data_IF_106160203564
#
_entry.id   IF_106160203564
#
_cell.length_a   1.000
_cell.length_b   1.000
_cell.length_c   1.000
_cell.angle_alpha   90.00
_cell.angle_beta   90.00
_cell.angle_gamma   90.00
#
_symmetry.space_group_name_H-M   'P 1'
#
loop_
_entity.id
_entity.type
_entity.pdbx_description
1 polymer ?
#
# COMPACT_ATOMS: atom_id res chain seq x y z
N UNK A 1 -22.54 84.36 -36.79
CA UNK A 1 -21.83 84.79 -34.80
C UNK A 1 -21.08 83.27 -34.31
N UNK A 2 -19.87 83.47 -34.83
CA UNK A 2 -19.19 81.69 -34.34
C UNK A 2 -19.28 81.15 -32.63
N UNK A 3 -18.35 80.54 -32.59
CA UNK A 3 -17.14 79.81 -33.42
C UNK A 3 -17.46 78.33 -33.26
N UNK A 4 -16.66 77.56 -34.29
CA UNK A 4 -16.33 76.50 -34.57
C UNK A 4 -14.89 76.14 -33.80
N UNK A 5 -15.22 75.20 -32.78
CA UNK A 5 -13.37 75.01 -32.18
C UNK A 5 -13.27 73.52 -33.13
N UNK A 6 -12.08 73.50 -33.70
CA UNK A 6 -11.06 72.73 -34.45
C UNK A 6 -10.20 71.89 -32.88
N UNK A 7 -10.21 71.02 -33.25
CA UNK A 7 -9.16 69.79 -32.80
C UNK A 7 -9.02 68.21 -32.90
N UNK A 8 -8.21 67.95 -33.91
CA UNK A 8 -7.20 67.39 -34.39
C UNK A 8 -7.78 65.79 -33.92
N UNK A 9 -7.34 64.79 -35.07
CA UNK A 9 -7.61 62.41 -34.92
C UNK A 9 -6.41 62.28 -34.12
N UNK A 10 -7.09 61.46 -33.13
CA UNK A 10 -6.45 60.80 -32.90
C UNK A 10 -5.75 59.39 -33.39
N UNK A 11 -5.13 59.47 -33.55
CA UNK A 11 -4.48 58.00 -34.04
C UNK A 11 -4.14 56.45 -33.28
N UNK A 12 -4.75 55.83 -33.82
CA UNK A 12 -4.93 54.66 -33.45
C UNK A 12 -4.18 53.78 -33.74
N UNK A 13 -2.95 53.14 -33.18
CA UNK A 13 -1.82 52.06 -33.65
C UNK A 13 -2.53 50.53 -33.65
N UNK A 14 -2.78 49.88 -35.52
CA UNK A 14 -2.35 48.98 -35.59
C UNK A 14 -1.94 48.06 -34.82
N UNK A 15 -2.86 47.30 -33.77
CA UNK A 15 -1.73 45.97 -33.37
C UNK A 15 -1.79 44.41 -34.44
N UNK A 16 -0.35 44.50 -34.84
CA UNK A 16 -0.58 43.34 -36.12
C UNK A 16 -0.18 41.73 -35.31
N UNK A 17 -1.44 41.13 -35.56
CA UNK A 17 -1.06 39.44 -34.92
C UNK A 17 -0.50 39.08 -35.72
N UNK A 18 0.44 38.07 -35.47
CA UNK A 18 1.02 36.79 -36.28
C UNK A 18 2.11 36.79 -36.76
N UNK A 19 3.20 35.94 -36.45
CA UNK A 19 3.85 34.87 -36.63
C UNK A 19 5.00 34.62 -35.97
N UNK A 20 5.14 33.99 -34.88
CA UNK A 20 6.00 32.99 -34.27
C UNK A 20 5.96 31.98 -34.65
N UNK A 21 6.97 30.62 -35.22
CA UNK A 21 6.68 29.52 -35.52
C UNK A 21 7.07 28.84 -33.99
N UNK A 22 6.11 27.53 -34.18
CA UNK A 22 6.26 26.64 -32.88
C UNK A 22 6.83 25.29 -33.61
N UNK A 23 7.89 25.65 -32.80
CA UNK A 23 8.99 24.81 -33.24
C UNK A 23 8.46 23.22 -32.29
N UNK A 24 7.90 22.64 -33.04
CA UNK A 24 7.74 21.15 -32.19
C UNK A 24 8.89 20.45 -31.63
N UNK A 25 9.42 20.35 -30.71
CA UNK A 25 10.30 19.24 -30.72
C UNK A 25 9.12 18.57 -29.18
N UNK A 26 8.93 17.20 -29.90
CA UNK A 26 8.73 15.95 -29.19
C UNK A 26 9.80 15.53 -28.94
N UNK A 27 10.63 15.83 -27.86
CA UNK A 27 11.41 14.73 -27.06
C UNK A 27 10.98 14.22 -26.57
N UNK A 28 10.94 12.63 -26.97
CA UNK A 28 10.36 11.41 -26.37
C UNK A 28 10.74 11.64 -25.07
N UNK A 29 9.96 10.93 -23.95
CA UNK A 29 9.78 10.57 -22.46
C UNK A 29 9.88 9.07 -22.73
N UNK A 30 11.42 8.96 -22.69
CA UNK A 30 11.87 7.21 -22.11
C UNK A 30 10.93 7.93 -20.71
N UNK A 31 10.53 6.79 -20.65
CA UNK A 31 10.20 6.37 -19.04
C UNK A 31 11.95 5.69 -18.49
N UNK A 32 12.62 6.27 -17.20
CA UNK A 32 13.38 5.59 -16.82
C UNK A 32 13.09 4.49 -16.27
N UNK A 33 12.66 3.18 -16.66
CA UNK A 33 12.51 1.84 -15.75
C UNK A 33 13.51 2.19 -14.14
N UNK A 34 13.07 2.35 -13.21
CA UNK A 34 13.52 2.42 -11.69
C UNK A 34 14.19 0.84 -12.10
N UNK A 35 15.53 1.35 -11.21
CA UNK A 35 16.30 0.12 -11.19
C UNK A 35 15.43 -0.30 -9.82
N UNK A 36 14.77 -1.41 -9.02
CA UNK A 36 14.41 -1.22 -7.71
C UNK A 36 15.42 -2.63 -7.55
N UNK A 37 16.90 -1.90 -7.19
CA UNK A 37 18.02 -2.94 -6.62
C UNK A 37 19.12 -1.99 -5.92
N UNK A 38 18.75 -1.76 -4.74
CA UNK A 38 19.79 -1.20 -3.98
C UNK A 38 19.55 -0.93 -2.63
N UNK A 39 18.70 -1.89 -2.09
CA UNK A 39 18.51 -2.21 -0.35
C UNK A 39 20.07 -2.41 -0.02
N UNK A 40 20.53 -1.77 0.55
CA UNK A 40 21.79 -1.87 1.13
C UNK A 40 21.14 -2.93 2.38
N UNK A 41 21.61 -3.86 2.83
CA UNK A 41 21.51 -4.66 3.71
C UNK A 41 21.72 -3.78 5.24
N UNK A 42 20.41 -3.63 6.10
CA UNK A 42 20.47 -2.53 7.48
C UNK A 42 21.96 -3.32 7.71
N UNK A 43 22.74 -2.44 8.04
CA UNK A 43 23.99 -2.58 9.23
C UNK A 43 23.11 -3.62 10.17
N UNK A 44 23.61 -4.65 10.43
CA UNK A 44 23.26 -5.19 11.59
C UNK A 44 23.40 -4.57 12.46
N UNK A 45 22.52 -4.61 13.48
CA UNK A 45 22.81 -4.04 14.78
C UNK A 45 24.10 -4.74 15.68
N UNK A 46 25.43 -3.69 15.46
CA UNK A 46 26.13 -4.24 15.92
C UNK A 46 26.00 -4.96 17.37
N UNK A 47 25.92 -6.11 17.54
CA UNK A 47 25.72 -7.03 18.99
C UNK A 47 26.63 -6.16 19.70
N UNK A 48 26.77 -5.96 20.83
CA UNK A 48 27.47 -4.97 21.55
C UNK A 48 28.70 -6.27 21.93
N UNK A 49 29.88 -6.63 21.54
CA UNK A 49 30.39 -8.00 21.90
C UNK A 49 31.14 -7.65 23.08
N UNK A 50 30.48 -6.58 24.27
CA UNK A 50 30.85 -6.37 25.28
C UNK A 50 30.37 -7.56 26.31
N UNK A 51 29.35 -7.86 25.52
CA UNK A 51 28.31 -9.10 26.54
C UNK A 51 29.07 -10.57 26.41
N UNK A 52 29.41 -10.63 25.00
CA UNK A 52 30.13 -12.07 25.05
C UNK A 52 31.70 -12.26 25.41
N UNK A 53 32.41 -11.41 26.29
CA UNK A 53 33.52 -11.26 26.91
C UNK A 53 33.44 -11.01 28.21
N UNK A 54 32.59 -11.06 28.84
CA UNK A 54 32.25 -11.37 30.48
C UNK A 54 31.60 -12.64 30.15
N UNK A 55 31.86 -13.68 29.84
CA UNK A 55 31.48 -15.04 30.05
C UNK A 55 32.44 -15.91 29.16
N UNK A 56 33.54 -15.48 29.01
CA UNK A 56 34.53 -16.70 28.44
C UNK A 56 36.02 -16.36 29.33
N UNK A 57 35.22 -16.78 30.74
CA UNK A 57 36.51 -17.37 31.51
C UNK A 57 36.14 -19.22 31.74
N UNK A 58 36.90 -19.67 31.02
CA UNK A 58 36.82 -21.53 30.93
C UNK A 58 36.27 -21.46 32.29
N UNK A 59 35.13 -21.89 33.18
CA UNK A 59 34.69 -22.75 33.94
C UNK A 59 34.84 -24.06 33.51
N UNK A 60 36.11 -24.48 33.90
CA UNK A 60 36.53 -25.54 34.20
C UNK A 60 35.85 -26.31 35.43
N UNK A 61 34.80 -27.01 35.26
CA UNK A 61 33.75 -27.92 35.95
C UNK A 61 34.96 -29.30 36.57
N UNK A 62 35.55 -28.41 37.61
CA UNK A 62 35.68 -29.18 38.61
C UNK A 62 34.03 -29.92 38.93
N UNK A 63 33.75 -30.63 38.23
CA UNK A 63 33.15 -32.02 38.73
C UNK A 63 34.12 -32.74 39.66
N UNK A 64 33.72 -32.55 40.88
CA UNK A 64 34.52 -32.85 42.01
C UNK A 64 33.50 -34.39 41.65
N UNK A 65 34.55 -35.56 41.49
CA UNK A 65 33.96 -36.71 41.47
C UNK A 65 33.52 -37.10 42.39
N UNK A 66 32.38 -36.76 43.63
CA UNK A 66 31.92 -37.80 43.82
C UNK A 66 32.09 -39.78 43.65
N UNK A 67 32.93 -40.12 43.80
CA UNK A 67 33.10 -41.85 44.37
C UNK A 67 34.88 -41.87 44.41
N UNK A 68 35.15 -42.79 45.52
CA UNK A 68 36.15 -43.53 46.03
C UNK A 68 37.05 -42.21 47.38
N UNK A 69 35.92 -42.31 48.15
CA UNK A 69 36.48 -42.37 49.13
C UNK A 69 36.51 -43.64 50.00
N UNK A 70 37.37 -44.82 49.82
CA UNK A 70 37.69 -46.36 50.39
C UNK A 70 37.00 -45.84 52.10
N UNK A 71 36.40 -46.36 52.34
CA UNK A 71 36.24 -46.76 53.64
C UNK A 71 37.65 -47.02 54.70
N UNK A 72 38.35 -46.66 55.41
CA UNK A 72 39.13 -47.21 55.82
C UNK A 72 38.83 -47.23 56.91
N UNK A 73 38.80 -48.93 56.92
CA UNK A 73 37.88 -50.03 58.15
C UNK A 73 38.15 -49.26 59.77
N UNK A 74 37.62 -49.53 60.57
CA UNK A 74 37.35 -49.66 61.88
C UNK A 74 38.29 -50.00 62.21
N UNK A 75 39.63 -50.24 62.65
CA UNK A 75 40.10 -51.09 63.86
C UNK A 75 39.56 -50.61 64.79
N UNK A 76 38.43 -51.31 65.28
CA UNK A 76 37.95 -51.49 66.80
C UNK A 76 39.26 -52.76 67.34
N UNK A 77 39.60 -52.56 67.92
CA UNK A 77 40.70 -53.20 69.22
C UNK A 77 39.64 -53.49 70.07
N UNK A 78 39.19 -54.88 69.97
CA UNK A 78 38.61 -55.56 70.45
C UNK A 78 39.68 -56.57 71.87
N UNK A 79 40.29 -55.54 72.73
CA UNK A 79 40.75 -56.63 73.90
C UNK A 79 39.92 -56.82 74.49
N UNK A 80 39.30 -58.35 73.89
CA UNK A 80 38.32 -59.02 74.90
C UNK A 80 38.59 -59.34 76.50
N UNK A 81 38.42 -58.45 77.34
CA UNK A 81 38.80 -59.31 78.59
C UNK A 81 38.18 -60.80 79.06
N UNK A 82 38.90 -61.37 78.85
CA UNK A 82 38.25 -62.83 79.48
C UNK A 82 38.73 -62.54 80.45
N UNK A 83 38.29 -62.35 81.37
CA UNK A 83 38.13 -63.00 83.53
C UNK A 83 37.67 -64.29 82.98
N UNK A 84 38.78 -65.65 82.97
CA UNK A 84 38.79 -66.90 83.39
C UNK A 84 39.25 -66.87 84.80
N UNK A 85 38.22 -67.55 85.63
CA UNK A 85 38.33 -68.03 87.19
C UNK A 85 38.94 -69.70 86.66
N UNK A 86 39.81 -70.24 87.29
CA UNK A 86 39.92 -71.58 87.40
C UNK A 86 40.33 -72.11 88.67
N UNK A 87 39.88 -72.20 89.90
CA UNK A 87 39.93 -73.04 90.72
C UNK A 87 40.86 -74.53 90.91
N UNK A 88 42.05 -74.29 91.93
CA UNK A 88 42.46 -75.33 92.29
C UNK A 88 42.29 -77.02 91.59
N UNK A 89 43.83 -76.86 92.13
CA UNK A 89 44.26 -78.54 92.99
C UNK A 89 45.39 -79.12 93.50
N UNK A 90 45.61 -79.13 94.47
CA UNK A 90 46.72 -79.54 95.59
C UNK A 90 47.19 -81.21 94.76
N UNK A 91 48.71 -81.17 95.10
CA UNK A 91 48.89 -82.50 95.56
C UNK A 91 50.40 -83.13 95.18
N UNK A 92 51.27 -83.47 96.50
CA UNK A 92 52.55 -83.86 96.64
C UNK A 92 54.09 -84.01 96.34
N UNK A 93 54.83 -83.80 97.35
CA UNK A 93 54.94 -85.03 97.80
C UNK A 93 56.41 -84.29 98.93
N UNK A 94 55.90 -84.99 99.98
CA UNK A 94 56.97 -85.00 101.08
C UNK A 94 57.66 -85.74 101.04
N UNK A 95 59.15 -85.14 102.00
CA UNK A 95 60.40 -86.16 102.36
C UNK A 95 61.53 -86.44 102.14
N UNK A 96 62.50 -85.88 102.31
CA UNK A 96 63.37 -86.73 103.14
C UNK A 96 64.75 -86.57 104.06
N UNK A 97 64.73 -86.51 104.89
CA UNK A 97 65.61 -86.49 105.94
C UNK A 97 66.99 -85.29 105.89
N UNK A 98 67.81 -85.03 107.03
CA UNK A 98 67.78 -85.09 108.42
C UNK A 98 68.83 -83.47 108.49
N UNK A 99 69.06 -83.25 110.03
CA UNK A 99 69.50 -82.24 110.37
C UNK A 99 70.70 -82.30 110.55
N UNK A 100 72.38 -81.23 110.18
CA UNK A 100 73.13 -81.37 111.08
C UNK A 100 73.69 -79.87 111.21
N UNK A 101 73.77 -79.56 112.65
CA UNK A 101 73.66 -78.80 113.17
C UNK A 101 75.36 -78.21 113.00
N UNK A 102 75.33 -77.08 112.02
CA UNK A 102 76.70 -76.00 112.02
C UNK A 102 76.24 -75.10 111.56
N UNK A 103 76.53 -74.37 113.01
CA UNK A 103 76.88 -72.85 113.08
C UNK A 103 75.40 -71.76 112.59
N UNK A 104 75.18 -71.49 113.57
CA UNK A 104 74.11 -70.39 113.99
C UNK A 104 74.61 -69.17 112.90
N UNK A 105 75.21 -68.74 112.88
CA UNK A 105 76.21 -68.18 111.85
C UNK A 105 75.89 -67.74 110.27
N UNK A 106 75.64 -69.09 109.61
CA UNK A 106 75.20 -69.63 108.30
C UNK A 106 73.83 -69.22 108.24
N UNK A 107 72.81 -69.57 109.27
CA UNK A 107 71.62 -69.34 108.77
C UNK A 107 71.37 -67.71 109.28
N UNK A 108 71.81 -66.57 109.76
CA UNK A 108 71.84 -65.80 110.16
C UNK A 108 72.30 -64.95 108.99
N UNK A 109 73.63 -65.20 107.94
CA UNK A 109 73.54 -64.40 107.09
C UNK A 109 73.15 -64.88 105.93
N UNK A 110 72.85 -66.05 105.86
CA UNK A 110 71.36 -66.35 105.20
C UNK A 110 69.53 -65.76 105.04
N UNK A 111 69.99 -65.57 106.52
CA UNK A 111 68.41 -64.71 106.56
C UNK A 111 68.69 -63.17 106.53
N UNK A 112 70.14 -62.23 106.61
CA UNK A 112 70.27 -61.19 106.29
C UNK A 112 70.59 -61.13 104.81
N UNK A 113 71.03 -62.20 103.81
CA UNK A 113 71.03 -61.69 102.17
C UNK A 113 69.60 -62.11 101.50
N UNK A 114 69.06 -63.22 102.52
CA UNK A 114 67.47 -63.11 102.06
C UNK A 114 66.46 -61.81 102.49
N UNK A 115 66.84 -60.60 103.48
CA UNK A 115 66.49 -59.56 103.91
C UNK A 115 67.17 -58.45 102.85
N UNK A 116 67.94 -58.67 102.72
CA UNK A 116 68.79 -57.54 101.44
C UNK A 116 68.34 -58.05 100.22
N UNK A 117 67.83 -59.14 100.07
CA UNK A 117 67.44 -59.37 98.48
C UNK A 117 65.74 -59.24 98.58
N UNK A 118 65.49 -59.25 99.35
CA UNK A 118 63.90 -58.67 100.08
C UNK A 118 63.62 -57.24 100.04
N UNK A 119 64.90 -56.65 100.31
CA UNK A 119 64.61 -54.81 100.28
C UNK A 119 65.31 -54.07 99.58
N UNK A 120 66.41 -54.84 98.68
CA UNK A 120 65.93 -54.91 96.92
C UNK A 120 65.34 -55.03 95.96
N UNK A 121 64.30 -55.99 96.05
CA UNK A 121 63.23 -56.24 95.92
C UNK A 121 61.63 -55.56 95.92
N UNK A 122 61.73 -55.37 96.94
CA UNK A 122 60.52 -53.92 97.43
C UNK A 122 61.60 -52.55 96.93
N UNK A 123 62.68 -52.57 97.06
CA UNK A 123 62.91 -51.56 96.31
C UNK A 123 62.73 -51.31 94.49
N UNK A 124 62.75 -52.35 94.08
CA UNK A 124 62.76 -52.61 92.42
C UNK A 124 61.41 -52.51 92.53
N UNK A 125 60.70 -53.17 93.03
CA UNK A 125 58.84 -53.09 93.35
C UNK A 125 58.19 -51.90 93.20
N UNK A 126 58.64 -50.77 94.15
CA UNK A 126 58.56 -49.69 94.53
C UNK A 126 58.77 -48.91 92.97
N UNK A 127 60.07 -48.98 92.55
CA UNK A 127 60.37 -48.08 91.47
C UNK A 127 59.76 -48.71 90.29
N UNK A 128 59.24 -49.97 90.36
CA UNK A 128 58.36 -50.88 89.35
C UNK A 128 56.74 -50.06 88.99
N UNK A 129 56.83 -49.72 90.55
CA UNK A 129 55.16 -48.80 90.76
C UNK A 129 55.41 -47.39 90.45
N UNK A 130 55.92 -46.83 90.71
CA UNK A 130 56.97 -45.31 90.25
C UNK A 130 56.45 -45.08 88.75
N UNK A 131 57.26 -46.33 88.02
CA UNK A 131 57.62 -46.16 86.42
C UNK A 131 55.95 -46.57 85.82
N UNK A 132 54.72 -47.40 86.94
CA UNK A 132 53.53 -47.65 86.07
C UNK A 132 52.81 -46.67 86.70
N UNK A 133 53.00 -45.79 87.47
CA UNK A 133 52.16 -44.49 87.78
C UNK A 133 52.82 -43.52 87.08
N UNK A 134 53.58 -43.23 86.47
CA UNK A 134 54.23 -41.90 85.13
C UNK A 134 53.85 -42.81 84.15
N UNK A 135 53.72 -44.23 83.50
CA UNK A 135 52.82 -44.30 82.54
C UNK A 135 51.68 -44.54 82.59
N UNK A 136 50.90 -44.38 83.67
CA UNK A 136 49.39 -44.18 83.53
C UNK A 136 49.25 -42.62 83.65
N UNK A 137 49.80 -41.79 84.28
CA UNK A 137 49.68 -40.57 83.88
C UNK A 137 50.10 -40.03 82.42
N UNK A 138 50.97 -40.19 82.03
CA UNK A 138 51.21 -39.95 80.54
C UNK A 138 50.43 -40.37 79.88
N UNK A 139 49.88 -41.66 79.96
CA UNK A 139 48.44 -42.50 78.79
C UNK A 139 46.93 -41.49 79.38
N UNK A 140 46.77 -40.92 80.21
CA UNK A 140 46.19 -39.70 80.67
C UNK A 140 46.24 -38.50 79.75
N UNK A 141 47.31 -38.10 79.70
CA UNK A 141 47.58 -36.69 79.23
C UNK A 141 47.24 -37.36 77.70
N UNK A 142 47.84 -37.85 77.13
CA UNK A 142 47.56 -38.71 76.12
C UNK A 142 46.30 -38.44 75.31
N UNK A 143 45.43 -39.38 76.38
CA UNK A 143 44.25 -39.60 76.14
C UNK A 143 43.41 -37.84 75.87
N UNK A 144 43.72 -37.39 76.73
CA UNK A 144 43.09 -35.73 76.75
C UNK A 144 43.99 -35.19 75.66
N UNK A 145 44.85 -35.31 75.01
CA UNK A 145 45.49 -34.54 73.82
C UNK A 145 44.64 -35.34 72.70
N UNK A 146 44.30 -36.55 72.61
CA UNK A 146 43.74 -37.07 71.71
C UNK A 146 42.40 -36.53 71.56
N UNK A 147 41.43 -36.97 72.50
CA UNK A 147 40.15 -36.16 72.67
C UNK A 147 40.24 -34.12 72.13
N UNK A 148 40.74 -33.92 72.97
CA UNK A 148 41.29 -32.06 72.32
C UNK A 148 41.60 -32.37 70.50
N UNK A 149 42.11 -33.26 70.11
CA UNK A 149 42.71 -33.26 68.55
C UNK A 149 41.35 -33.67 68.06
N UNK A 150 40.29 -34.62 68.63
CA UNK A 150 39.21 -35.03 68.11
C UNK A 150 38.06 -34.13 67.98
N UNK A 151 37.89 -33.23 69.12
CA UNK A 151 37.15 -31.90 68.99
C UNK A 151 37.44 -31.34 67.75
N UNK A 152 39.31 -30.97 67.82
CA UNK A 152 39.17 -29.78 66.73
C UNK A 152 39.29 -30.06 65.92
N UNK A 153 39.23 -31.56 65.30
CA UNK A 153 38.62 -32.22 63.88
C UNK A 153 37.37 -32.04 63.23
N UNK A 154 36.40 -32.37 64.55
CA UNK A 154 35.08 -32.62 64.56
C UNK A 154 34.70 -30.74 64.34
N UNK A 155 35.19 -29.88 65.26
CA UNK A 155 35.06 -28.42 64.66
C UNK A 155 35.00 -27.94 63.33
N UNK A 156 36.40 -28.38 63.27
CA UNK A 156 36.81 -27.81 61.76
C UNK A 156 36.56 -28.72 60.78
N UNK A 157 35.25 -29.39 60.48
CA UNK A 157 34.62 -30.36 60.06
C UNK A 157 33.31 -29.32 59.74
N UNK A 158 33.28 -29.43 60.56
CA UNK A 158 31.80 -28.54 60.92
C UNK A 158 31.63 -27.05 60.08
N UNK A 159 32.83 -26.51 60.09
CA UNK A 159 33.42 -25.15 59.54
C UNK A 159 33.35 -25.29 58.44
N UNK A 160 34.01 -25.92 57.83
CA UNK A 160 34.05 -26.27 56.09
C UNK A 160 32.98 -26.79 55.99
N UNK A 161 31.93 -27.45 56.19
CA UNK A 161 30.69 -28.24 55.82
C UNK A 161 29.50 -26.62 55.88
N UNK A 162 29.82 -26.01 56.84
CA UNK A 162 29.06 -24.79 56.72
C UNK A 162 29.21 -23.80 55.89
N UNK A 163 30.56 -23.44 55.46
CA UNK A 163 31.45 -22.96 54.60
C UNK A 163 30.92 -23.15 53.27
N UNK A 164 31.15 -24.34 52.77
CA UNK A 164 30.36 -24.84 51.77
C UNK A 164 29.26 -24.75 51.50
N UNK A 165 28.26 -24.59 52.48
CA UNK A 165 26.82 -24.60 52.31
C UNK A 165 26.49 -23.90 51.67
N UNK A 166 27.15 -22.46 52.67
CA UNK A 166 27.06 -20.54 52.62
C UNK A 166 27.47 -20.46 51.14
N UNK A 167 28.34 -21.29 50.76
CA UNK A 167 28.89 -21.03 49.59
C UNK A 167 28.31 -21.24 48.07
N UNK A 168 27.75 -22.72 48.08
CA UNK A 168 26.57 -23.00 47.42
C UNK A 168 25.10 -22.20 47.37
N UNK A 169 24.52 -21.85 48.58
CA UNK A 169 23.78 -21.02 48.84
C UNK A 169 23.65 -19.79 47.86
N UNK A 170 24.79 -19.04 48.25
CA UNK A 170 25.75 -17.56 47.56
C UNK A 170 25.48 -17.64 45.93
N UNK A 171 26.12 -18.84 45.58
CA UNK A 171 25.93 -18.77 43.78
C UNK A 171 24.65 -19.57 43.54
N UNK A 172 23.92 -20.16 44.01
CA UNK A 172 22.46 -20.20 43.57
C UNK A 172 21.95 -18.81 43.47
N UNK A 173 22.20 -18.11 44.90
CA UNK A 173 21.57 -16.30 44.59
C UNK A 173 21.77 -15.96 43.43
N UNK A 174 22.84 -15.93 43.32
CA UNK A 174 23.65 -15.29 42.21
C UNK A 174 23.18 -15.50 40.92
N UNK A 175 23.06 -16.94 40.52
CA UNK A 175 22.28 -17.91 39.76
C UNK A 175 20.67 -17.30 39.13
N UNK A 176 20.40 -17.72 40.44
CA UNK A 176 19.14 -16.96 40.31
C UNK A 176 18.83 -15.78 39.90
N UNK A 177 19.78 -14.43 40.42
CA UNK A 177 19.64 -13.51 39.97
C UNK A 177 19.69 -13.24 38.53
N UNK A 178 21.00 -13.84 37.73
CA UNK A 178 21.43 -13.45 36.87
C UNK A 178 20.75 -14.35 35.50
N UNK A 179 19.14 -15.68 36.12
CA UNK A 179 18.77 -16.08 35.29
C UNK A 179 17.28 -15.10 35.23
N UNK A 180 16.93 -14.24 36.39
CA UNK A 180 15.82 -13.27 36.31
C UNK A 180 16.34 -12.23 35.36
N UNK A 181 17.55 -11.52 35.51
CA UNK A 181 18.06 -10.47 34.80
C UNK A 181 18.08 -10.81 33.08
N UNK A 182 18.60 -12.26 32.53
CA UNK A 182 18.34 -12.53 31.79
C UNK A 182 16.91 -12.79 30.93
N UNK A 183 15.69 -13.11 31.81
CA UNK A 183 14.27 -13.23 31.18
C UNK A 183 14.22 -11.80 31.00
N UNK A 184 13.97 -10.79 31.83
CA UNK A 184 13.93 -9.40 32.08
C UNK A 184 14.23 -8.87 30.25
N UNK A 185 15.05 -9.09 30.21
CA UNK A 185 15.86 -8.16 29.13
C UNK A 185 15.38 -9.09 27.73
N UNK A 186 14.87 -10.87 28.14
CA UNK A 186 14.70 -11.35 26.84
C UNK A 186 13.21 -11.08 26.55
N UNK A 187 12.03 -10.88 27.78
CA UNK A 187 10.83 -10.39 27.49
C UNK A 187 10.68 -8.69 27.08
N UNK A 188 12.25 -8.23 27.76
CA UNK A 188 11.90 -6.54 26.62
C UNK A 188 12.36 -6.22 25.53
N UNK A 189 13.30 -7.16 25.07
CA UNK A 189 13.32 -7.74 23.18
C UNK A 189 11.98 -8.09 22.91
N UNK A 190 11.45 -9.05 23.31
CA UNK A 190 10.86 -9.79 22.95
C UNK A 190 9.35 -8.40 22.62
N UNK A 191 9.02 -7.83 23.00
CA UNK A 191 8.16 -6.43 23.68
C UNK A 191 8.59 -5.81 22.75
N UNK A 192 9.73 -5.13 22.33
CA UNK A 192 10.16 -4.33 20.80
C UNK A 192 10.17 -4.94 19.89
N UNK A 193 9.81 -6.27 19.75
CA UNK A 193 10.02 -7.03 18.47
C UNK A 193 8.76 -7.14 18.32
N UNK A 194 7.52 -7.18 19.20
CA UNK A 194 6.51 -7.22 19.05
C UNK A 194 5.68 -5.95 18.82
N UNK A 195 5.97 -4.59 19.05
CA UNK A 195 5.96 -3.28 19.01
C UNK A 195 6.46 -2.62 17.59
N UNK A 196 7.53 -3.57 16.40
CA UNK A 196 8.08 -3.47 15.41
C UNK A 196 7.20 -4.08 14.32
N UNK A 197 7.18 -5.05 14.71
CA UNK A 197 6.31 -6.27 13.64
C UNK A 197 5.16 -5.19 13.77
N UNK A 198 4.21 -4.93 14.61
CA UNK A 198 2.54 -4.52 14.51
C UNK A 198 3.03 -2.69 13.50
N UNK A 199 3.76 -2.64 13.91
CA UNK A 199 4.15 -0.72 13.39
C UNK A 199 4.43 -1.58 11.86
N UNK A 200 5.49 -2.21 11.29
CA UNK A 200 5.80 -3.05 10.17
C UNK A 200 4.13 -2.92 9.55
N UNK A 201 3.50 -3.87 9.98
CA UNK A 201 2.25 -4.22 9.72
C UNK A 201 1.17 -2.94 9.15
N UNK A 202 1.05 -2.03 10.31
CA UNK A 202 0.44 -1.13 9.91
C UNK A 202 0.76 0.14 8.79
N UNK A 203 2.50 0.02 8.40
CA UNK A 203 2.89 0.86 7.56
C UNK A 203 2.64 -0.51 6.00
N UNK A 204 2.92 -1.33 6.34
CA UNK A 204 2.89 -1.86 4.94
C UNK A 204 0.93 -2.16 4.59
N UNK A 205 0.22 -2.09 5.41
CA UNK A 205 -1.69 -1.61 5.27
C UNK A 205 -1.46 -0.40 4.58
N UNK A 206 -0.80 0.99 5.64
CA UNK A 206 -0.99 2.47 4.37
C UNK A 206 -0.32 2.24 3.20
N UNK A 207 0.90 1.75 3.09
CA UNK A 207 1.71 1.21 1.87
C UNK A 207 0.47 0.98 0.58
N UNK A 208 -0.32 0.08 0.93
CA UNK A 208 -1.33 -1.17 0.43
C UNK A 208 -2.36 -0.01 0.03
N UNK A 209 -3.18 0.89 0.74
CA UNK A 209 -3.81 2.00 0.56
C UNK A 209 -3.48 2.85 0.02
N UNK A 210 -2.45 3.35 0.04
CA UNK A 210 -1.82 4.41 -0.87
C UNK A 210 -1.98 4.22 -2.23
N UNK A 211 -1.08 2.26 -2.79
CA UNK A 211 -1.04 2.37 -3.74
C UNK A 211 -2.55 2.00 -4.67
N UNK A 212 -3.71 1.58 -4.24
CA UNK A 212 -4.82 1.34 -4.42
C UNK A 212 -5.57 2.57 -4.83
N UNK A 213 -5.47 3.75 -3.88
CA UNK A 213 -5.71 5.11 -4.09
C UNK A 213 -5.11 5.79 -5.51
N UNK A 214 -3.36 5.71 -5.75
CA UNK A 214 -3.11 5.81 -6.75
C UNK A 214 -3.29 5.27 -8.12
N UNK A 215 -3.70 4.01 -7.74
CA UNK A 215 -4.37 3.38 -8.78
C UNK A 215 -5.69 3.57 -9.82
N UNK A 216 -6.84 4.43 -8.80
CA UNK A 216 -7.87 5.16 -9.01
C UNK A 216 -7.18 6.32 -9.59
N UNK A 217 -6.79 6.76 -9.04
CA UNK A 217 -5.99 8.29 -8.99
C UNK A 217 -5.40 7.84 -11.05
N UNK A 218 -4.71 7.68 -11.53
CA UNK A 218 -4.21 6.68 -12.61
C UNK A 218 -5.18 6.53 -13.66
N UNK A 219 -6.11 5.35 -13.12
CA UNK A 219 -6.94 5.72 -13.92
C UNK A 219 -8.13 6.80 -14.58
N UNK A 220 -8.55 7.84 -13.21
CA UNK A 220 -8.70 8.89 -13.48
C UNK A 220 -7.88 9.84 -14.50
N UNK A 221 -6.94 9.75 -14.49
CA UNK A 221 -5.95 10.30 -15.17
C UNK A 221 -6.31 9.90 -16.82
N UNK A 222 -6.54 8.71 -16.95
CA UNK A 222 -6.21 8.17 -18.54
C UNK A 222 -7.53 8.23 -18.41
N UNK A 223 -8.56 8.39 -18.05
CA UNK A 223 -10.22 8.93 -18.59
C UNK A 223 -10.48 9.90 -19.17
N UNK A 224 -9.77 10.87 -18.30
CA UNK A 224 -9.67 12.80 -18.57
C UNK A 224 -8.67 12.68 -19.73
N UNK A 225 -7.67 11.77 -20.06
CA UNK A 225 -6.71 12.49 -21.28
C UNK A 225 -7.52 11.56 -22.24
N UNK A 226 -8.51 10.41 -22.55
CA UNK A 226 -9.12 9.64 -23.39
C UNK A 226 -9.88 10.94 -24.02
N UNK A 227 -10.85 11.66 -22.75
CA UNK A 227 -11.93 12.46 -23.50
C UNK A 227 -11.42 14.17 -23.85
N UNK A 228 -10.34 14.19 -23.29
CA UNK A 228 -9.50 15.31 -23.98
C UNK A 228 -9.09 14.85 -25.53
N UNK A 229 -8.77 13.86 -25.63
CA UNK A 229 -8.21 13.53 -27.04
C UNK A 229 -9.92 12.98 -27.83
N UNK A 230 -10.95 12.76 -27.38
CA UNK A 230 -11.84 12.63 -27.96
C UNK A 230 -12.67 14.17 -28.38
N UNK A 231 -12.42 14.73 -27.13
CA UNK A 231 -12.86 16.56 -27.58
C UNK A 231 -11.84 17.26 -28.63
N UNK A 232 -10.83 17.12 -28.65
CA UNK A 232 -9.72 17.40 -29.38
C UNK A 232 -10.17 17.02 -30.95
N UNK A 233 -10.19 16.17 -31.10
CA UNK A 233 -11.40 15.22 -32.17
C UNK A 233 -12.42 15.89 -32.94
N UNK A 234 -12.48 15.85 -32.12
CA UNK A 234 -14.08 16.64 -32.53
C UNK A 234 -14.19 18.00 -33.04
N UNK A 235 -13.06 18.72 -32.47
CA UNK A 235 -12.94 19.82 -32.41
C UNK A 235 -12.23 20.19 -33.77
N UNK A 236 -11.11 19.28 -34.33
CA UNK A 236 -10.08 19.59 -35.66
C UNK A 236 -11.16 19.12 -36.59
N UNK A 237 -12.32 17.99 -36.48
CA UNK A 237 -13.16 18.14 -37.70
C UNK A 237 -14.60 19.07 -37.54
N UNK A 238 -14.66 20.05 -36.59
CA UNK A 238 -15.61 20.93 -36.98
C UNK A 238 -15.00 21.86 -37.47
N UNK A 239 -13.42 22.53 -37.12
CA UNK A 239 -12.43 23.31 -37.34
C UNK A 239 -11.83 22.86 -39.52
N UNK A 240 -12.15 21.80 -39.75
CA UNK A 240 -12.11 21.14 -41.04
C UNK A 240 -13.33 21.04 -41.80
N UNK A 241 -14.43 21.41 -41.34
CA UNK A 241 -15.78 21.66 -42.01
C UNK A 241 -15.96 23.33 -42.04
N UNK A 242 -15.79 23.34 -41.39
CA UNK A 242 -15.47 25.47 -41.33
C UNK A 242 -14.70 25.75 -42.16
N UNK A 243 -13.32 25.20 -42.25
CA UNK A 243 -12.85 25.16 -43.81
C UNK A 243 -13.39 25.20 -44.98
N UNK A 244 -13.78 23.45 -45.02
CA UNK A 244 -14.62 23.43 -46.14
C UNK A 244 -15.74 24.24 -46.26
N UNK A 245 -16.15 25.00 -45.74
CA UNK A 245 -16.79 25.85 -46.18
C UNK A 245 -16.85 27.40 -46.52
N UNK A 246 -15.57 27.44 -45.45
CA UNK A 246 -15.08 29.22 -46.22
C UNK A 246 -14.20 28.58 -47.28
N UNK A 247 -14.01 27.55 -47.78
CA UNK A 247 -13.65 27.64 -49.10
C UNK A 247 -14.83 27.27 -49.97
N UNK A 248 -15.99 26.64 -50.05
CA UNK A 248 -17.07 26.83 -51.03
C UNK A 248 -17.33 28.20 -51.09
N UNK A 249 -17.51 28.91 -49.82
CA UNK A 249 -18.25 30.84 -50.04
C UNK A 249 -16.78 31.38 -50.94
N UNK A 250 -15.67 30.79 -50.77
CA UNK A 250 -14.52 31.30 -51.46
C UNK A 250 -14.86 31.60 -53.18
N UNK A 251 -15.31 30.17 -53.51
CA UNK A 251 -15.10 29.79 -54.75
C UNK A 251 -16.64 30.23 -55.29
N UNK A 252 -17.67 30.23 -54.30
CA UNK A 252 -18.92 31.13 -55.01
C UNK A 252 -18.66 33.01 -55.21
N UNK A 253 -17.88 33.39 -54.47
CA UNK A 253 -17.23 34.73 -54.50
C UNK A 253 -16.64 35.23 -56.15
N UNK A 254 -15.98 34.12 -56.20
CA UNK A 254 -14.98 33.79 -57.14
C UNK A 254 -15.31 33.93 -58.67
N UNK A 255 -16.67 32.66 -58.15
CA UNK A 255 -17.34 32.69 -59.37
C UNK A 255 -18.54 33.82 -59.74
N UNK A 256 -19.24 34.53 -58.71
CA UNK A 256 -19.83 35.60 -58.95
C UNK A 256 -19.16 36.70 -59.35
N UNK A 257 -17.84 37.01 -59.09
CA UNK A 257 -17.02 38.08 -59.56
C UNK A 257 -16.70 37.73 -61.28
N UNK A 258 -16.28 36.54 -61.71
CA UNK A 258 -16.24 36.27 -62.77
C UNK A 258 -17.72 36.47 -64.12
N UNK A 259 -18.44 36.14 -63.22
CA UNK A 259 -19.81 36.32 -64.06
C UNK A 259 -20.16 37.37 -64.09
N UNK A 260 -19.78 38.56 -63.23
CA UNK A 260 -19.79 39.70 -63.68
C UNK A 260 -19.07 40.83 -64.03
N UNK A 261 -17.78 40.12 -64.38
CA UNK A 261 -16.87 40.31 -65.07
C UNK A 261 -17.36 40.00 -66.67
N UNK A 262 -17.87 39.06 -66.82
CA UNK A 262 -18.33 38.43 -68.36
C UNK A 262 -19.35 39.54 -68.82
N UNK A 263 -20.90 39.32 -67.76
CA UNK A 263 -21.73 39.91 -67.83
C UNK A 263 -21.17 41.34 -68.51
N UNK A 264 -20.22 42.61 -67.97
CA UNK A 264 -19.66 43.38 -67.95
C UNK A 264 -19.20 43.71 -68.99
N UNK A 265 -18.55 42.32 -69.49
CA UNK A 265 -17.75 42.27 -71.32
C UNK A 265 -18.58 42.45 -72.32
N UNK A 266 -19.64 41.39 -71.95
CA UNK A 266 -21.05 41.57 -72.63
C UNK A 266 -21.52 42.95 -73.17
N UNK A 267 -21.70 43.91 -72.25
CA UNK A 267 -21.65 45.66 -72.49
C UNK A 267 -21.29 45.88 -72.90
N UNK A 268 -20.54 45.86 -72.97
CA UNK A 268 -19.11 46.51 -73.96
C UNK A 268 -19.03 46.21 -74.88
N UNK A 269 -19.05 44.96 -74.98
CA UNK A 269 -19.25 44.56 -76.42
C UNK A 269 -20.30 45.08 -77.27
N UNK A 270 -21.53 44.97 -76.46
CA UNK A 270 -22.96 45.47 -77.09
C UNK A 270 -22.52 47.26 -77.39
N UNK A 271 -22.18 48.06 -76.15
CA UNK A 271 -22.05 49.51 -76.54
C UNK A 271 -20.97 49.44 -77.86
N UNK A 272 -19.80 48.47 -78.15
CA UNK A 272 -18.93 48.68 -79.51
C UNK A 272 -19.70 48.39 -80.73
N UNK A 273 -20.71 47.44 -80.57
CA UNK A 273 -21.69 46.96 -81.53
C UNK A 273 -23.01 48.38 -81.77
N UNK A 274 -23.48 48.65 -81.07
CA UNK A 274 -24.01 49.93 -81.15
C UNK A 274 -23.36 51.21 -81.60
N UNK A 275 -22.17 51.36 -81.26
CA UNK A 275 -21.29 52.41 -81.77
C UNK A 275 -20.98 52.21 -83.34
N UNK A 276 -21.13 51.10 -84.09
CA UNK A 276 -20.95 50.57 -85.11
C UNK A 276 -21.74 50.61 -85.72
N UNK A 277 -22.52 50.22 -85.83
CA UNK A 277 -24.38 50.57 -85.79
C UNK A 277 -24.76 51.71 -86.43
N UNK A 278 -24.35 52.86 -85.11
CA UNK A 278 -25.17 54.03 -85.07
C UNK A 278 -24.16 54.87 -86.27
N UNK A 279 -22.67 54.24 -86.41
CA UNK A 279 -21.68 55.04 -87.89
C UNK A 279 -22.10 54.34 -88.63
N UNK A 280 -22.63 53.10 -89.06
CA UNK A 280 -23.22 52.86 -90.36
C UNK A 280 -24.56 53.38 -90.89
N UNK A 281 -25.53 53.35 -89.78
CA UNK A 281 -26.71 54.55 -89.80
C UNK A 281 -26.54 55.97 -90.19
N UNK A 282 -25.16 56.43 -89.30
CA UNK A 282 -24.96 57.91 -90.30
C UNK A 282 -24.00 57.89 -91.53
N UNK A 283 -24.02 56.50 -91.86
CA UNK A 283 -23.19 56.38 -93.69
C UNK A 283 -24.16 56.14 -94.49
N UNK A 284 -25.58 55.30 -94.18
CA UNK A 284 -26.52 55.28 -94.59
C UNK A 284 -27.30 56.45 -95.00
N UNK A 285 -27.70 57.18 -94.15
CA UNK A 285 -28.47 58.50 -94.11
C UNK A 285 -27.53 59.55 -94.87
N UNK A 286 -26.17 59.42 -94.99
CA UNK A 286 -25.79 60.37 -95.80
C UNK A 286 -25.73 60.13 -97.10
N UNK A 287 -25.43 58.80 -97.46
CA UNK A 287 -26.02 58.07 -98.75
C UNK A 287 -27.43 58.21 -99.24
N UNK A 288 -28.38 58.11 -98.37
CA UNK A 288 -29.68 58.31 -98.48
C UNK A 288 -30.51 60.28 -98.97
N UNK A 289 -29.80 61.00 -98.13
CA UNK A 289 -29.84 62.82 -98.42
C UNK A 289 -28.96 62.99 -99.96
N UNK A 290 -28.31 62.00 -100.53
CA UNK A 290 -27.93 62.19 -102.00
C UNK A 290 -28.57 61.50 -103.48
N UNK A 291 -29.47 60.70 -103.04
CA UNK A 291 -29.91 60.19 -104.14
C UNK A 291 -31.14 59.54 -103.69
N UNK A 292 -32.39 60.06 -103.96
CA UNK A 292 -33.86 58.91 -104.16
C UNK A 292 -35.18 60.03 -103.91
N UNK A 293 -35.69 60.76 -104.47
CA UNK A 293 -37.39 60.47 -104.93
C UNK A 293 -37.39 59.26 -105.44
N UNK A 294 -38.48 58.54 -104.82
CA UNK A 294 -39.70 57.77 -104.92
C UNK A 294 -40.31 57.39 -103.87
N UNK A 295 -41.13 58.25 -103.89
CA UNK A 295 -43.00 57.68 -104.16
C UNK A 295 -43.67 56.36 -103.58
N UNK A 296 -44.37 56.55 -102.43
CA UNK A 296 -45.45 55.75 -102.16
C UNK A 296 -45.65 54.67 -102.26
N UNK A 297 -46.02 54.07 -101.47
CA UNK A 297 -46.84 52.53 -101.23
C UNK A 297 -47.63 53.00 -100.33
N UNK A 298 -49.20 53.02 -100.89
CA UNK A 298 -50.54 52.95 -99.34
C UNK A 298 -50.30 51.46 -99.11
N UNK A 299 -50.44 50.74 -98.06
CA UNK A 299 -50.39 49.43 -97.45
C UNK A 299 -51.58 49.82 -96.43
N UNK A 300 -52.36 50.41 -96.35
CA UNK A 300 -53.94 50.89 -95.43
C UNK A 300 -54.19 49.26 -95.49
N UNK A 301 -54.79 48.40 -96.46
CA UNK A 301 -55.44 46.99 -96.45
C UNK A 301 -55.02 45.80 -96.39
N UNK A 302 -53.71 46.00 -96.22
CA UNK A 302 -52.96 44.66 -95.91
C UNK A 302 -52.35 44.40 -94.50
N UNK A 303 -52.28 45.97 -93.86
CA UNK A 303 -52.19 45.89 -91.90
C UNK A 303 -53.40 45.80 -91.66
N UNK A 304 -54.49 45.75 -92.13
CA UNK A 304 -55.92 45.93 -91.15
C UNK A 304 -56.37 44.04 -91.25
N UNK A 305 -55.76 43.40 -92.17
CA UNK A 305 -56.35 41.78 -92.91
C UNK A 305 -55.13 41.06 -91.49
N UNK A 306 -53.76 41.70 -91.74
CA UNK A 306 -52.41 41.33 -90.60
C UNK A 306 -53.14 41.39 -89.26
N UNK A 307 -53.63 42.48 -88.68
CA UNK A 307 -54.27 42.72 -87.82
C UNK A 307 -54.91 41.74 -87.12
N UNK A 308 -56.35 41.79 -88.10
CA UNK A 308 -57.07 40.52 -88.09
C UNK A 308 -56.86 38.90 -87.55
N UNK A 309 -55.59 38.79 -88.05
CA UNK A 309 -54.92 37.47 -88.73
C UNK A 309 -54.28 37.45 -86.65
N UNK A 310 -53.96 38.27 -86.60
CA UNK A 310 -52.78 38.27 -85.23
C UNK A 310 -53.74 38.34 -83.80
N UNK A 311 -54.80 39.15 -84.13
CA UNK A 311 -55.93 39.05 -83.12
C UNK A 311 -56.96 37.56 -83.27
N UNK A 312 -57.49 37.41 -84.20
CA UNK A 312 -57.39 35.53 -83.86
C UNK A 312 -56.57 34.74 -83.54
N UNK A 313 -55.04 34.93 -83.94
CA UNK A 313 -54.07 33.74 -83.17
C UNK A 313 -53.66 34.16 -81.11
N UNK A 314 -54.20 36.18 -81.41
CA UNK A 314 -54.16 35.89 -79.88
C UNK A 314 -55.39 35.68 -78.82
N UNK A 315 -56.13 34.98 -79.68
CA UNK A 315 -57.28 34.60 -79.02
C UNK A 315 -57.29 33.04 -78.95
N UNK A 316 -57.15 32.47 -79.73
CA UNK A 316 -56.52 31.04 -79.81
C UNK A 316 -55.79 30.73 -78.67
N UNK A 317 -54.56 31.57 -78.71
CA UNK A 317 -53.32 31.47 -77.76
C UNK A 317 -53.95 31.39 -76.02
N UNK A 318 -54.89 32.74 -76.13
CA UNK A 318 -55.59 33.09 -74.76
C UNK A 318 -56.63 31.58 -74.51
N UNK A 319 -57.72 31.07 -75.08
CA UNK A 319 -58.40 29.78 -75.09
C UNK A 319 -57.60 28.47 -74.72
N UNK A 320 -55.83 28.68 -75.70
CA UNK A 320 -54.56 27.57 -75.46
C UNK A 320 -54.28 27.46 -74.10
N UNK A 321 -53.72 28.81 -73.72
CA UNK A 321 -53.23 29.37 -71.91
C UNK A 321 -53.89 28.49 -71.22
N UNK A 322 -55.87 29.05 -71.67
CA UNK A 322 -56.75 28.68 -70.60
C UNK A 322 -57.02 27.20 -70.09
N UNK A 323 -56.72 26.34 -71.11
CA UNK A 323 -57.20 25.15 -71.21
C UNK A 323 -55.98 24.43 -70.81
N UNK A 324 -54.42 25.01 -70.39
CA UNK A 324 -53.18 24.52 -70.19
C UNK A 324 -53.36 24.67 -69.00
N UNK A 325 -53.82 25.61 -68.30
CA UNK A 325 -54.06 26.21 -66.36
C UNK A 325 -54.85 25.11 -66.09
N UNK A 326 -56.34 24.71 -66.76
CA UNK A 326 -57.19 23.97 -66.21
C UNK A 326 -56.33 22.63 -66.14
N UNK A 327 -55.88 22.09 -67.54
CA UNK A 327 -55.00 20.61 -67.25
C UNK A 327 -53.93 20.78 -66.26
N UNK A 328 -53.41 22.01 -65.94
CA UNK A 328 -52.30 22.50 -64.22
C UNK A 328 -53.08 22.25 -63.38
N UNK A 329 -54.38 22.80 -63.27
CA UNK A 329 -54.94 22.56 -61.18
C UNK A 329 -55.52 21.33 -61.35
N UNK A 330 -56.02 20.47 -62.68
CA UNK A 330 -56.31 19.20 -62.65
C UNK A 330 -54.81 18.38 -61.92
N UNK A 331 -53.98 18.77 -62.71
CA UNK A 331 -52.81 17.61 -62.46
C UNK A 331 -52.33 18.31 -61.08
N UNK A 332 -52.72 19.47 -60.58
CA UNK A 332 -52.26 19.66 -58.52
C UNK A 332 -53.09 19.08 -57.78
N UNK A 333 -54.57 19.17 -58.65
CA UNK A 333 -55.91 18.22 -57.70
C UNK A 333 -55.44 16.66 -57.78
N UNK A 334 -54.74 16.08 -59.05
CA UNK A 334 -54.09 14.82 -58.98
C UNK A 334 -53.31 14.52 -57.83
N UNK A 335 -52.24 15.31 -57.62
CA UNK A 335 -50.86 15.43 -57.21
C UNK A 335 -51.40 15.73 -55.74
N UNK A 336 -52.52 16.33 -55.24
CA UNK A 336 -52.67 16.45 -53.98
C UNK A 336 -53.99 15.29 -53.28
N UNK A 337 -54.79 14.58 -54.43
CA UNK A 337 -55.31 13.19 -53.79
C UNK A 337 -54.04 12.29 -54.02
N UNK A 338 -52.49 12.04 -54.59
CA UNK A 338 -51.92 11.24 -54.71
C UNK A 338 -51.12 11.61 -53.41
N UNK A 339 -50.77 12.44 -52.92
CA UNK A 339 -49.77 12.81 -51.88
C UNK A 339 -50.79 12.85 -50.71
N UNK A 340 -51.93 13.39 -50.58
CA UNK A 340 -52.97 13.35 -49.49
C UNK A 340 -53.24 11.88 -48.95
N UNK A 341 -52.98 10.92 -50.24
CA UNK A 341 -53.04 8.98 -49.85
C UNK A 341 -52.40 8.75 -49.14
N UNK A 342 -50.85 9.51 -48.91
CA UNK A 342 -50.08 9.14 -47.86
C UNK A 342 -49.88 10.11 -46.42
N UNK A 343 -50.78 10.79 -45.91
CA UNK A 343 -50.93 11.53 -44.75
C UNK A 343 -51.72 11.77 -44.19
N UNK A 344 -52.89 10.87 -43.19
CA UNK A 344 -53.13 10.72 -42.13
C UNK A 344 -54.55 9.56 -41.82
N UNK A 345 -54.49 8.97 -40.89
CA UNK A 345 -55.30 8.24 -40.29
C UNK A 345 -55.11 8.76 -38.95
N UNK A 346 -55.51 9.87 -38.32
CA UNK A 346 -56.29 9.52 -36.76
C UNK A 346 -57.46 8.53 -37.05
N UNK A 347 -57.13 7.75 -36.63
CA UNK A 347 -58.75 6.95 -35.89
C UNK A 347 -58.08 5.68 -34.89
N UNK A 348 -58.24 5.58 -33.68
CA UNK A 348 -58.99 5.09 -32.86
C UNK A 348 -58.63 3.76 -32.60
N UNK A 349 -57.53 3.52 -31.72
CA UNK A 349 -58.14 2.40 -31.18
C UNK A 349 -59.21 0.87 -31.67
N UNK A 350 -58.64 0.06 -32.00
CA UNK A 350 -59.15 -1.39 -31.64
C UNK A 350 -58.48 -2.85 -31.84
N UNK A 351 -58.52 -3.32 -31.40
CA UNK A 351 -57.75 -5.00 -31.04
C UNK A 351 -57.94 -5.70 -32.76
N UNK A 352 -56.14 -6.17 -32.29
CA UNK A 352 -55.57 -7.74 -32.67
C UNK A 352 -54.99 -8.01 -34.00
N UNK A 353 -54.31 -9.18 -33.61
CA UNK A 353 -53.34 -9.96 -34.67
C UNK A 353 -52.26 -9.51 -35.37
N UNK A 354 -51.35 -10.20 -34.60
CA UNK A 354 -49.94 -10.44 -35.31
C UNK A 354 -49.55 -10.60 -36.50
N UNK A 355 -48.30 -10.16 -36.57
CA UNK A 355 -47.20 -9.97 -37.81
C UNK A 355 -45.71 -9.87 -37.28
N UNK A 356 -44.57 -10.03 -36.94
CA UNK A 356 -43.41 -10.26 -36.89
C UNK A 356 -42.79 -10.20 -38.06
N UNK A 357 -41.25 -10.13 -38.62
CA UNK A 357 -40.39 -8.77 -38.20
C UNK A 357 -39.68 -8.25 -38.75
N UNK A 358 -39.85 -6.91 -38.84
CA UNK A 358 -38.84 -6.19 -40.01
C UNK A 358 -38.74 -4.69 -39.99
N UNK A 359 -37.48 -4.50 -39.26
CA UNK A 359 -37.07 -3.06 -39.01
C UNK A 359 -38.07 -1.85 -38.04
N UNK A 360 -37.64 -1.80 -37.29
CA UNK A 360 -38.48 -0.29 -36.40
C UNK A 360 -38.07 0.74 -36.98
N UNK A 361 -38.84 1.11 -37.40
CA UNK A 361 -39.19 2.73 -37.82
C UNK A 361 -39.41 2.85 -36.70
N UNK A 362 -38.70 3.66 -35.77
CA UNK A 362 -38.98 3.94 -34.54
C UNK A 362 -39.49 5.45 -34.70
N UNK A 363 -40.74 5.59 -34.46
CA UNK A 363 -41.38 6.96 -34.66
C UNK A 363 -40.62 8.01 -33.32
N UNK A 364 -40.24 9.44 -33.86
CA UNK A 364 -39.40 10.35 -32.79
C UNK A 364 -40.21 10.03 -31.53
N UNK A 365 -42.05 9.99 -31.42
CA UNK A 365 -42.09 9.44 -30.22
C UNK A 365 -42.24 8.56 -29.59
N UNK A 366 -41.95 7.98 -29.84
CA UNK A 366 -41.55 6.53 -29.47
C UNK A 366 -40.07 6.69 -28.47
N UNK A 367 -39.21 7.43 -29.38
CA UNK A 367 -37.82 7.54 -28.95
C UNK A 367 -37.85 8.80 -27.90
N UNK A 368 -38.72 10.11 -27.21
CA UNK A 368 -38.96 10.94 -26.70
C UNK A 368 -39.64 10.08 -25.83
N UNK A 369 -40.40 9.06 -25.27
CA UNK A 369 -41.49 8.19 -24.48
C UNK A 369 -39.91 7.19 -23.62
N UNK A 370 -39.19 6.95 -24.38
CA UNK A 370 -38.27 5.57 -24.03
C UNK A 370 -37.46 6.48 -22.97
N UNK A 371 -37.04 7.98 -23.77
CA UNK A 371 -35.80 9.12 -22.91
C UNK A 371 -36.30 9.65 -21.84
N UNK A 372 -37.88 9.63 -21.96
CA UNK A 372 -38.36 10.54 -20.72
C UNK A 372 -38.19 9.06 -19.51
N UNK A 373 -38.82 7.89 -20.00
CA UNK A 373 -38.63 6.51 -19.19
C UNK A 373 -37.58 6.60 -18.49
N UNK A 374 -36.27 6.36 -19.67
CA UNK A 374 -35.02 6.32 -18.69
C UNK A 374 -34.58 7.53 -18.08
N UNK A 375 -34.78 9.13 -18.04
CA UNK A 375 -35.01 9.93 -17.15
C UNK A 375 -35.31 9.69 -15.78
N UNK A 376 -36.92 9.40 -15.93
CA UNK A 376 -37.76 8.77 -14.76
C UNK A 376 -37.02 7.48 -13.99
N UNK A 377 -36.75 6.80 -14.47
CA UNK A 377 -35.46 5.40 -13.75
C UNK A 377 -34.42 5.92 -13.27
N UNK A 378 -33.89 6.34 -13.98
CA UNK A 378 -32.61 7.19 -13.41
C UNK A 378 -32.21 8.46 -12.10
N UNK A 379 -33.57 8.83 -12.38
CA UNK A 379 -33.48 9.78 -10.85
C UNK A 379 -34.04 8.96 -10.21
N UNK A 380 -35.17 7.79 -10.14
CA UNK A 380 -35.39 6.68 -8.98
C UNK A 380 -34.50 5.76 -8.20
N UNK A 381 -33.52 5.38 -8.92
CA UNK A 381 -32.25 5.04 -8.75
C UNK A 381 -31.50 5.79 -8.00
N UNK A 382 -31.01 7.26 -8.40
CA UNK A 382 -30.34 8.27 -7.35
C UNK A 382 -31.33 8.46 -6.49
N UNK A 383 -32.24 8.86 -6.35
CA UNK A 383 -33.04 8.31 -4.98
C UNK A 383 -32.69 7.31 -3.80
N UNK A 384 -32.97 6.05 -4.54
CA UNK A 384 -32.41 5.14 -3.67
C UNK A 384 -31.15 4.81 -3.18
N UNK A 385 -30.36 5.76 -3.99
CA UNK A 385 -28.94 5.78 -3.90
C UNK A 385 -28.64 6.66 -2.97
N UNK A 386 -29.74 7.94 -2.70
CA UNK A 386 -29.60 9.00 -1.86
C UNK A 386 -29.78 8.33 -0.60
N UNK A 387 -31.17 7.39 -0.57
CA UNK A 387 -31.86 6.80 0.77
C UNK A 387 -30.63 5.69 1.26
N UNK A 388 -29.80 4.86 0.71
CA UNK A 388 -29.69 3.57 1.10
C UNK A 388 -27.76 4.91 2.17
N UNK A 389 -27.39 6.25 1.32
CA UNK A 389 -26.22 6.70 2.01
C UNK A 389 -27.42 7.70 3.22
N UNK A 390 -27.99 8.32 3.03
CA UNK A 390 -29.23 8.88 4.50
C UNK A 390 -28.82 7.23 5.70
N UNK A 391 -29.28 5.92 5.12
CA UNK A 391 -29.44 4.91 6.15
C UNK A 391 -27.94 4.82 6.56
N UNK A 392 -26.48 4.31 5.81
CA UNK A 392 -25.41 4.33 6.01
C UNK A 392 -24.72 5.02 6.54
N UNK A 393 -25.14 6.96 6.52
CA UNK A 393 -24.93 7.75 7.38
C UNK A 393 -25.47 7.60 8.86
N UNK A 394 -26.85 7.46 9.23
CA UNK A 394 -27.33 7.32 10.39
C UNK A 394 -26.54 6.22 11.18
N UNK A 395 -26.33 4.95 10.57
CA UNK A 395 -25.63 3.53 10.74
C UNK A 395 -24.05 4.38 11.67
N UNK A 396 -23.35 5.22 10.83
CA UNK A 396 -22.27 5.54 11.57
C UNK A 396 -22.51 6.63 12.61
N UNK A 397 -23.21 7.72 12.88
CA UNK A 397 -23.55 8.16 13.62
C UNK A 397 -23.71 7.32 15.00
N UNK A 398 -25.14 6.32 14.71
CA UNK A 398 -25.23 5.74 16.35
C UNK A 398 -24.04 5.68 16.75
N UNK A 399 -23.09 4.74 15.64
CA UNK A 399 -22.31 3.66 15.82
C UNK A 399 -20.95 4.44 16.43
N UNK A 400 -20.47 6.07 16.20
CA UNK A 400 -20.38 7.46 16.69
C UNK A 400 -20.59 7.75 18.11
N UNK A 401 -21.97 7.23 17.99
CA UNK A 401 -22.41 7.70 19.28
C UNK A 401 -21.89 6.94 20.61
N UNK A 402 -22.22 5.68 19.93
CA UNK A 402 -21.68 4.54 21.10
C UNK A 402 -20.56 4.38 21.10
N UNK A 403 -19.56 5.05 20.68
CA UNK A 403 -18.24 4.35 20.85
C UNK A 403 -17.33 5.67 20.95
N UNK A 404 -17.47 7.07 20.42
CA UNK A 404 -16.99 8.01 20.80
C UNK A 404 -17.65 9.27 20.63
N UNK A 405 -18.43 10.22 21.00
CA UNK A 405 -19.47 11.04 21.28
C UNK A 405 -18.55 12.48 20.52
N UNK A 406 -17.24 12.56 21.44
CA UNK A 406 -16.50 13.75 20.90
C UNK A 406 -16.08 14.10 19.43
N UNK A 407 -16.64 13.00 19.07
CA UNK A 407 -16.43 13.17 17.22
C UNK A 407 -17.36 14.08 16.20
N UNK A 408 -18.68 13.85 17.04
CA UNK A 408 -19.48 14.84 15.96
C UNK A 408 -19.67 16.41 17.27
N UNK A 409 -18.71 16.64 17.81
CA UNK A 409 -18.71 18.30 18.31
C UNK A 409 -18.38 18.59 17.18
N UNK A 410 -19.14 20.20 16.90
CA UNK A 410 -18.48 20.73 15.80
C UNK A 410 -17.68 21.55 16.41
N UNK A 411 -16.96 21.54 16.76
CA UNK A 411 -15.94 23.06 17.25
C UNK A 411 -16.39 24.33 16.48
N UNK A 412 -17.10 25.49 16.88
CA UNK A 412 -17.70 26.90 15.87
C UNK A 412 -16.01 27.28 16.24
N UNK A 413 -16.05 27.37 15.03
CA UNK A 413 -15.02 28.06 14.01
C UNK A 413 -14.74 29.51 14.42
N UNK A 414 -14.10 30.04 15.54
CA UNK A 414 -13.84 31.42 15.79
C UNK A 414 -13.41 32.27 14.41
#
# INVERSE_FOLDING_TARGET
>A
MGPIETQQPCVLPRKDEKKEPQKTAFLGCLFPEDPVSDLNPLESTRVDESFQAEWTEPFELLTISEDQFEDYGEVVSSCSIQNSSCRAHDSCDLSSMDPEVTSSSESVEKLSFLEDQILELEGEKCQREETEQKLRQLNKDLMKKIYSLEEQIQDQKLQLEEEKREILSQRESCFLKAERKWHLEMEKLNARIKVLQDDNAKLSQSVSALNAQNRVLEKKVQSLVSEVLETADSLEKERERSGMWEEALNQEREAWQHERQEAAQLIEDLRCELRTFQRTDCELSRFQMTDCELQCCDDRGSTHSLWEECEREKQRLADENQSLREINEDLQDALLVQNGSVCFPYRTHEENSHSKPGSPVHSIAEEIDVCTQQQISALNEQKEINRRLRQYLDRVILTVLEKDPGLLEIKPSL
#
